data_IF_377684229931
#
_entry.id   IF_377684229931
#
_cell.length_a   1.000
_cell.length_b   1.000
_cell.length_c   1.000
_cell.angle_alpha   90.00
_cell.angle_beta   90.00
_cell.angle_gamma   90.00
#
_symmetry.space_group_name_H-M   'P 1'
#
loop_
_entity.id
_entity.type
_entity.pdbx_description
1 polymer ?
#
# COMPACT_ATOMS: atom_id res chain seq x y z
N UNK A 1 -66.97 7.63 -1.75
CA UNK A 1 -65.46 8.26 -1.48
C UNK A 1 -64.30 7.08 -1.72
N UNK A 2 -63.33 7.43 -2.53
CA UNK A 2 -61.62 6.96 -2.39
C UNK A 2 -61.47 6.00 -3.69
N UNK A 3 -61.65 6.66 -5.08
CA UNK A 3 -60.80 5.39 -6.10
C UNK A 3 -59.26 5.68 -5.81
N UNK A 4 -58.52 4.96 -5.20
CA UNK A 4 -57.07 4.94 -4.89
C UNK A 4 -56.35 4.74 -6.01
N UNK A 5 -56.02 5.77 -7.17
CA UNK A 5 -55.18 5.95 -7.80
C UNK A 5 -53.66 5.67 -7.53
N UNK A 6 -52.99 4.48 -7.84
CA UNK A 6 -51.64 4.05 -7.86
C UNK A 6 -50.72 4.40 -8.63
N UNK A 7 -50.15 6.06 -8.48
CA UNK A 7 -49.12 6.49 -8.88
C UNK A 7 -47.55 5.63 -9.03
N UNK A 8 -47.91 4.89 -10.24
CA UNK A 8 -46.12 3.84 -10.53
C UNK A 8 -44.83 5.29 -10.43
N UNK A 9 -44.06 4.67 -10.28
CA UNK A 9 -42.73 5.33 -10.44
C UNK A 9 -42.12 5.96 -11.80
N UNK A 10 -42.44 7.44 -11.93
CA UNK A 10 -41.76 7.33 -13.66
C UNK A 10 -40.10 7.03 -13.28
N UNK A 11 -39.70 5.74 -13.96
CA UNK A 11 -38.46 5.72 -14.00
C UNK A 11 -37.70 6.79 -15.28
N UNK A 12 -36.94 7.66 -14.83
CA UNK A 12 -36.30 8.86 -15.48
C UNK A 12 -35.23 7.67 -16.66
N UNK A 13 -35.76 7.72 -17.70
CA UNK A 13 -34.73 7.12 -18.79
C UNK A 13 -34.17 8.56 -19.30
N UNK A 14 -32.85 8.43 -18.74
CA UNK A 14 -31.67 8.93 -19.61
C UNK A 14 -30.98 8.35 -20.15
N UNK A 15 -32.01 8.80 -21.74
CA UNK A 15 -31.42 8.25 -22.48
C UNK A 15 -30.40 9.38 -23.26
N UNK A 16 -29.28 9.24 -22.86
CA UNK A 16 -28.23 9.85 -23.80
C UNK A 16 -28.16 9.71 -24.94
N UNK A 17 -28.51 9.59 -25.89
CA UNK A 17 -28.09 8.75 -27.19
C UNK A 17 -26.86 9.75 -27.98
N UNK A 18 -25.53 9.16 -27.25
CA UNK A 18 -24.23 9.90 -27.56
C UNK A 18 -24.09 9.20 -29.05
N UNK A 19 -23.66 9.70 -30.06
CA UNK A 19 -24.10 8.86 -30.82
C UNK A 19 -23.12 7.86 -31.01
N UNK A 20 -22.91 7.07 -31.85
CA UNK A 20 -22.02 5.60 -31.47
C UNK A 20 -20.40 5.95 -31.89
N UNK A 21 -20.60 6.22 -33.35
CA UNK A 21 -19.26 6.63 -34.01
C UNK A 21 -18.47 8.37 -32.79
N UNK A 22 -19.13 9.27 -32.27
CA UNK A 22 -18.45 9.47 -30.76
C UNK A 22 -17.91 9.27 -29.74
N UNK A 23 -19.08 7.85 -29.32
CA UNK A 23 -18.51 7.30 -28.02
C UNK A 23 -16.92 6.64 -28.66
N UNK A 24 -17.23 5.62 -29.82
CA UNK A 24 -15.78 5.01 -30.04
C UNK A 24 -14.81 6.50 -30.20
N UNK A 25 -14.77 7.27 -30.50
CA UNK A 25 -13.74 8.10 -30.56
C UNK A 25 -13.66 8.59 -29.25
N UNK A 26 -14.13 9.00 -28.61
CA UNK A 26 -13.88 9.07 -27.04
C UNK A 26 -13.26 7.58 -26.01
N UNK A 27 -13.30 6.35 -26.55
CA UNK A 27 -13.12 5.31 -25.98
C UNK A 27 -11.39 5.13 -26.78
N UNK A 28 -11.35 5.61 -27.85
CA UNK A 28 -9.83 5.42 -28.66
C UNK A 28 -9.21 5.96 -27.86
N UNK A 29 -9.93 7.55 -27.63
CA UNK A 29 -9.15 8.98 -26.73
C UNK A 29 -8.08 8.19 -25.42
N UNK A 30 -9.33 7.64 -24.83
CA UNK A 30 -8.76 6.69 -23.43
C UNK A 30 -8.14 5.85 -23.48
N UNK A 31 -8.03 4.95 -24.64
CA UNK A 31 -7.30 3.70 -24.94
C UNK A 31 -5.73 4.17 -24.95
N UNK A 32 -5.66 5.25 -25.97
CA UNK A 32 -4.52 5.88 -26.25
C UNK A 32 -3.74 6.86 -25.05
N UNK A 33 -4.44 7.17 -24.14
CA UNK A 33 -3.83 7.45 -23.47
C UNK A 33 -3.66 6.98 -22.40
N UNK A 34 -4.13 5.67 -22.09
CA UNK A 34 -4.29 4.59 -21.23
C UNK A 34 -2.71 3.69 -21.55
N UNK A 35 -2.70 3.36 -22.69
CA UNK A 35 -1.41 2.97 -23.31
C UNK A 35 -0.62 3.84 -23.32
N UNK A 36 -0.27 5.22 -23.94
CA UNK A 36 1.06 5.97 -23.54
C UNK A 36 1.23 6.27 -21.60
N UNK A 37 0.47 6.46 -21.08
CA UNK A 37 0.62 6.89 -19.44
C UNK A 37 1.05 5.27 -19.12
N UNK A 38 0.51 4.18 -19.38
CA UNK A 38 0.88 2.85 -18.71
C UNK A 38 1.58 2.00 -19.10
N UNK A 39 2.36 2.30 -20.17
CA UNK A 39 3.47 1.46 -20.59
C UNK A 39 4.41 1.94 -20.13
N UNK A 40 5.17 3.48 -20.44
CA UNK A 40 6.08 3.86 -19.55
C UNK A 40 5.99 3.94 -17.79
N UNK A 41 4.83 3.79 -17.28
CA UNK A 41 4.68 3.59 -15.92
C UNK A 41 5.07 2.41 -15.59
N UNK A 42 4.55 1.23 -16.75
CA UNK A 42 5.14 -0.39 -16.04
C UNK A 42 6.40 -0.22 -16.59
N UNK A 43 7.41 -0.11 -17.37
CA UNK A 43 8.53 -0.48 -17.03
C UNK A 43 9.42 0.70 -16.40
N UNK A 44 9.03 1.57 -15.87
CA UNK A 44 9.69 2.66 -14.90
C UNK A 44 9.15 2.30 -13.12
N UNK A 45 8.32 1.20 -13.22
CA UNK A 45 8.15 1.16 -11.81
C UNK A 45 7.86 -0.96 -11.63
N UNK A 46 8.98 -0.97 -12.64
CA UNK A 46 9.68 -2.13 -12.46
C UNK A 46 10.49 -2.27 -11.25
N UNK A 47 10.18 -2.04 -10.22
CA UNK A 47 11.49 -1.99 -8.86
C UNK A 47 10.86 -2.88 -7.68
N UNK A 48 11.20 -3.56 -7.05
CA UNK A 48 10.78 -4.18 -5.95
C UNK A 48 9.72 -5.13 -5.45
N UNK A 49 9.54 -6.04 -6.34
CA UNK A 49 8.69 -6.95 -5.55
C UNK A 49 9.81 -8.18 -5.77
N UNK A 50 10.07 -8.56 -4.73
CA UNK A 50 10.95 -9.63 -4.67
C UNK A 50 10.14 -10.75 -5.35
N UNK A 51 10.49 -11.73 -6.04
CA UNK A 51 10.13 -12.60 -6.91
C UNK A 51 9.72 -14.03 -6.09
N UNK A 52 8.22 -13.74 -6.04
CA UNK A 52 7.43 -14.81 -5.25
C UNK A 52 8.02 -16.29 -5.17
N UNK A 53 8.67 -16.51 -6.35
CA UNK A 53 9.10 -18.18 -6.62
C UNK A 53 10.93 -18.20 -6.77
N UNK A 54 11.35 -17.27 -5.28
CA UNK A 54 13.04 -17.26 -5.02
C UNK A 54 13.27 -18.57 -4.58
N UNK A 55 14.13 -19.73 -4.58
CA UNK A 55 14.41 -20.48 -4.14
C UNK A 55 14.81 -19.56 -2.39
N UNK A 56 14.17 -20.34 -1.05
CA UNK A 56 14.81 -19.45 0.16
C UNK A 56 15.43 -20.86 0.83
N UNK A 57 15.53 -21.79 0.60
CA UNK A 57 16.51 -22.79 1.53
C UNK A 57 17.04 -23.61 0.05
N UNK A 58 18.49 -24.40 0.80
CA UNK A 58 18.83 -25.59 0.02
C UNK A 58 19.17 -26.78 0.78
N UNK A 59 19.27 -27.56 0.77
CA UNK A 59 20.12 -29.35 1.53
C UNK A 59 21.11 -29.06 1.74
N UNK A 60 21.52 -28.95 3.23
CA UNK A 60 23.42 -28.88 3.44
C UNK A 60 24.04 -29.87 2.62
N UNK A 61 23.30 -30.86 2.52
CA UNK A 61 24.22 -32.42 1.48
C UNK A 61 23.06 -32.81 0.96
N UNK A 62 24.09 -33.66 -0.03
CA UNK A 62 23.39 -34.27 -1.14
C UNK A 62 22.66 -35.46 -0.65
N UNK A 63 21.98 -36.01 0.66
CA UNK A 63 21.92 -36.90 0.93
C UNK A 63 20.39 -36.07 0.95
N UNK A 64 19.46 -37.45 1.32
CA UNK A 64 17.97 -37.57 1.29
C UNK A 64 17.55 -37.04 2.15
N UNK A 65 17.92 -37.18 3.77
CA UNK A 65 17.63 -37.15 5.06
C UNK A 65 18.33 -35.30 5.36
N UNK A 66 19.42 -34.83 4.25
CA UNK A 66 19.72 -33.58 4.64
C UNK A 66 18.81 -32.69 5.59
N UNK A 67 18.96 -32.17 6.54
CA UNK A 67 18.79 -30.60 6.59
C UNK A 67 18.53 -29.58 5.91
N UNK A 68 17.61 -28.71 5.64
CA UNK A 68 17.06 -27.63 4.78
C UNK A 68 17.91 -26.28 5.53
N UNK A 69 18.37 -25.39 4.92
CA UNK A 69 18.84 -24.25 5.36
C UNK A 69 18.77 -22.90 4.34
N UNK A 70 18.63 -22.12 4.74
CA UNK A 70 18.60 -21.07 3.81
C UNK A 70 19.64 -20.39 3.14
N UNK A 71 19.30 -20.05 2.26
CA UNK A 71 20.39 -19.90 1.21
C UNK A 71 21.58 -18.78 0.92
N UNK A 72 20.68 -18.21 2.50
CA UNK A 72 22.06 -16.69 2.58
C UNK A 72 23.20 -17.42 3.98
N UNK A 73 22.62 -18.53 4.76
CA UNK A 73 23.16 -18.71 5.53
C UNK A 73 23.71 -20.20 5.71
N UNK A 74 23.98 -20.89 4.90
CA UNK A 74 24.19 -22.04 4.24
C UNK A 74 25.46 -22.53 4.82
N UNK A 75 26.71 -21.74 4.85
CA UNK A 75 28.06 -22.69 5.56
C UNK A 75 27.89 -22.60 7.53
N UNK A 76 27.35 -21.19 7.54
CA UNK A 76 27.05 -20.87 9.12
C UNK A 76 25.94 -20.27 9.45
N UNK A 77 26.03 -20.04 10.83
CA UNK A 77 24.83 -19.33 11.30
C UNK A 77 24.90 -17.65 11.35
N UNK A 78 24.48 -16.68 10.73
CA UNK A 78 24.30 -15.59 10.51
C UNK A 78 24.63 -14.65 11.85
N UNK A 79 25.81 -14.62 12.34
CA UNK A 79 26.03 -13.89 13.30
C UNK A 79 26.05 -12.36 12.97
N UNK A 80 25.76 -11.43 12.02
CA UNK A 80 25.88 -10.46 12.01
C UNK A 80 24.74 -10.26 10.77
N UNK A 81 24.18 -9.01 11.06
CA UNK A 81 22.96 -8.45 9.72
C UNK A 81 23.70 -7.69 8.50
N UNK A 82 24.52 -6.90 8.47
CA UNK A 82 25.76 -5.94 8.20
C UNK A 82 27.21 -6.44 8.30
N UNK A 83 27.85 -6.56 7.15
CA UNK A 83 29.19 -6.43 7.76
C UNK A 83 29.54 -5.88 8.38
N UNK A 84 30.63 -5.59 9.81
CA UNK A 84 31.20 -4.66 10.58
C UNK A 84 30.55 -4.66 11.66
N UNK A 85 28.94 -4.95 11.66
CA UNK A 85 27.82 -4.45 12.69
C UNK A 85 27.73 -5.41 13.49
N UNK A 86 28.47 -5.42 14.79
CA UNK A 86 28.63 -6.61 16.15
C UNK A 86 27.37 -6.07 16.89
N UNK A 87 26.84 -4.89 16.76
CA UNK A 87 26.39 -4.85 17.99
C UNK A 87 24.85 -4.27 17.00
N UNK A 88 23.75 -4.07 18.12
CA UNK A 88 22.57 -3.39 17.46
C UNK A 88 22.43 -1.89 17.83
N UNK A 89 23.45 -1.27 18.23
CA UNK A 89 23.35 -0.26 18.00
C UNK A 89 24.43 0.12 16.39
N UNK A 90 25.56 -0.81 16.30
CA UNK A 90 25.78 -0.54 14.83
C UNK A 90 25.14 -0.52 13.75
N UNK A 91 24.17 -1.71 14.25
CA UNK A 91 22.96 -1.94 12.87
C UNK A 91 21.98 -0.95 12.80
N UNK A 92 21.63 -0.40 13.83
CA UNK A 92 20.84 0.73 13.91
C UNK A 92 21.13 1.92 13.41
N UNK A 93 22.15 2.18 13.42
CA UNK A 93 23.57 3.25 12.49
C UNK A 93 23.69 3.28 11.04
N UNK A 94 24.18 1.98 11.15
CA UNK A 94 24.30 1.75 9.62
C UNK A 94 22.66 1.85 9.13
N UNK A 95 21.96 1.61 9.66
CA UNK A 95 20.03 1.23 8.93
C UNK A 95 20.39 2.85 8.51
N UNK A 96 20.47 3.97 9.79
CA UNK A 96 20.08 5.38 9.68
C UNK A 96 21.36 6.09 8.77
N UNK A 97 22.40 5.63 8.65
CA UNK A 97 23.09 6.07 7.19
C UNK A 97 22.88 5.85 5.58
N UNK A 98 21.97 4.54 5.57
CA UNK A 98 22.00 3.83 4.56
C UNK A 98 20.39 4.71 3.92
N UNK A 99 19.28 4.66 5.00
CA UNK A 99 17.85 5.39 5.04
C UNK A 99 17.74 6.67 5.05
N UNK A 100 18.60 7.30 5.16
CA UNK A 100 18.51 8.84 5.93
C UNK A 100 17.35 9.56 5.57
N UNK A 101 17.21 9.75 3.76
CA UNK A 101 16.03 10.51 3.55
C UNK A 101 14.86 9.94 3.65
N UNK A 102 14.77 8.55 3.80
CA UNK A 102 13.80 7.53 3.96
C UNK A 102 12.80 7.79 5.16
N UNK A 103 11.46 8.46 5.02
CA UNK A 103 10.09 8.31 5.77
C UNK A 103 10.52 7.24 6.93
N UNK A 104 10.58 7.63 8.38
CA UNK A 104 10.62 6.58 9.69
C UNK A 104 9.58 6.67 10.41
N UNK A 105 9.42 8.14 10.43
CA UNK A 105 8.28 7.59 11.96
C UNK A 105 7.02 8.84 11.93
N UNK A 106 5.62 8.33 11.49
CA UNK A 106 4.89 8.93 10.65
C UNK A 106 3.99 9.11 12.09
N UNK A 107 3.53 10.74 12.43
CA UNK A 107 2.52 11.25 13.21
C UNK A 107 1.47 11.42 12.59
N UNK A 108 0.35 11.57 13.13
CA UNK A 108 -1.59 11.80 12.56
C UNK A 108 -1.70 13.12 13.41
N UNK A 109 -2.33 13.60 13.08
CA UNK A 109 -2.37 15.41 12.54
C UNK A 109 -3.80 15.13 14.00
N UNK A 110 -3.95 15.36 14.83
CA UNK A 110 -5.35 15.85 15.25
C UNK A 110 -6.17 16.94 14.88
N UNK A 111 -7.37 16.91 14.32
CA UNK A 111 -7.78 18.09 13.97
C UNK A 111 -8.79 18.66 15.22
N UNK A 112 -9.91 17.66 15.14
CA UNK A 112 -10.90 18.04 16.45
C UNK A 112 -10.79 16.91 17.60
N UNK A 113 -11.42 17.13 18.43
CA UNK A 113 -12.08 16.01 19.62
C UNK A 113 -13.66 16.32 19.86
N UNK A 114 -13.92 15.67 20.03
CA UNK A 114 -15.74 15.97 19.87
C UNK A 114 -16.64 14.27 20.71
N UNK A 115 -17.03 14.82 21.24
CA UNK A 115 -18.11 14.03 22.75
C UNK A 115 -19.19 13.66 22.55
N UNK A 116 -19.46 12.39 21.61
CA UNK A 116 -20.37 11.61 20.79
C UNK A 116 -21.29 10.92 22.09
N UNK A 117 -22.60 12.02 22.10
CA UNK A 117 -23.41 11.04 22.74
C UNK A 117 -24.29 9.94 22.11
N UNK A 118 -24.15 8.74 22.76
CA UNK A 118 -24.77 7.68 21.90
C UNK A 118 -26.50 7.44 22.52
N UNK A 119 -27.34 6.89 22.17
CA UNK A 119 -28.61 7.03 22.07
C UNK A 119 -28.57 6.05 23.77
N UNK A 120 -27.81 5.29 24.32
CA UNK A 120 -27.89 4.49 25.37
C UNK A 120 -27.25 5.20 26.29
N UNK A 121 -27.16 7.13 25.94
CA UNK A 121 -26.42 7.50 27.13
C UNK A 121 -24.72 7.57 27.50
N UNK A 122 -23.89 7.03 27.09
CA UNK A 122 -22.52 6.61 26.91
C UNK A 122 -22.14 7.79 26.23
N UNK A 123 -20.98 8.74 26.43
CA UNK A 123 -20.04 9.75 26.12
C UNK A 123 -19.00 9.16 25.40
N UNK A 124 -18.64 9.19 24.15
CA UNK A 124 -17.58 8.67 23.66
C UNK A 124 -16.48 9.79 22.94
N UNK A 125 -15.48 9.86 23.35
CA UNK A 125 -14.53 10.98 22.69
C UNK A 125 -14.09 10.37 21.06
N UNK A 126 -14.94 11.25 20.05
CA UNK A 126 -14.56 10.86 18.55
C UNK A 126 -13.12 12.15 18.59
N UNK A 127 -11.94 11.39 17.94
CA UNK A 127 -10.99 12.14 17.65
C UNK A 127 -11.17 12.33 15.82
N UNK A 128 -11.13 13.49 15.22
CA UNK A 128 -10.63 14.63 13.87
C UNK A 128 -9.64 13.79 13.67
N UNK A 129 -9.34 13.19 12.76
CA UNK A 129 -7.93 13.25 11.99
C UNK A 129 -7.60 13.78 11.01
N UNK A 130 -6.44 14.10 10.91
CA UNK A 130 -5.70 15.13 9.41
C UNK A 130 -4.90 14.14 8.89
N UNK A 131 -4.46 14.76 8.02
CA UNK A 131 -2.84 14.03 7.37
C UNK A 131 -1.87 13.34 8.39
N UNK A 132 -1.22 12.37 7.50
CA UNK A 132 -0.10 12.04 8.28
C UNK A 132 1.19 12.84 7.61
N UNK A 133 1.98 13.47 9.00
CA UNK A 133 3.57 13.86 8.89
C UNK A 133 4.27 12.91 9.13
N UNK A 134 5.62 13.32 8.43
CA UNK A 134 6.76 12.05 7.89
C UNK A 134 7.88 12.67 8.43
N UNK A 135 8.53 11.91 9.34
CA UNK A 135 9.94 12.83 9.65
C UNK A 135 11.03 11.29 9.30
N UNK A 136 11.91 11.81 8.87
CA UNK A 136 13.21 10.88 7.82
C UNK A 136 13.87 10.68 9.40
N UNK A 137 14.92 9.48 8.86
CA UNK A 137 15.98 9.34 9.99
C UNK A 137 16.65 10.60 10.66
N UNK A 138 16.89 11.18 9.80
CA UNK A 138 17.83 12.76 10.13
C UNK A 138 17.36 13.29 10.55
N UNK A 139 16.09 13.97 10.72
CA UNK A 139 15.07 14.47 11.36
C UNK A 139 14.95 14.14 12.91
N UNK A 140 15.08 12.54 12.86
CA UNK A 140 14.49 12.06 14.31
C UNK A 140 15.87 11.87 15.59
N UNK A 141 17.24 11.27 14.39
CA UNK A 141 17.97 11.24 14.98
C UNK A 141 19.25 11.69 14.54
#
# INVERSE_FOLDING_TARGET
MNNHVSSTPSTMKLKQTINPILLYFIHFIISLYTILTYIPFYFLCESKQEKPNQIKAKPVSSKPDSAYRSINSVDGLASVLYPGCDTLDKVFMYAKNKFKNKRLLGTREILNEEDEIQPNGKIFKKVILGHYNWLSYEDVF
#
